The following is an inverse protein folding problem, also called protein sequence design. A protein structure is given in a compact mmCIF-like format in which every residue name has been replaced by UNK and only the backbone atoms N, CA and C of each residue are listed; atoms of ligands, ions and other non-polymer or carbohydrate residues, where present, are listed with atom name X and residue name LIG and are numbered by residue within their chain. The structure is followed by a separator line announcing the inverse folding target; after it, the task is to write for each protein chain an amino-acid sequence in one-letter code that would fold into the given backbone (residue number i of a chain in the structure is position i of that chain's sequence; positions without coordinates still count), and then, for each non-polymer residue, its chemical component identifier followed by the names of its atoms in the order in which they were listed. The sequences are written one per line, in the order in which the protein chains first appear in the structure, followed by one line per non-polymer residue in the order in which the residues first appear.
data_IF_233495343857
#
_entry.id   IF_233495343857
#
_cell.length_a   1.000
_cell.length_b   1.000
_cell.length_c   1.000
_cell.angle_alpha   90.00
_cell.angle_beta   90.00
_cell.angle_gamma   90.00
#
_symmetry.space_group_name_H-M   'P 1'
#
loop_
_entity.id
_entity.type
_entity.pdbx_description
1 polymer ?
#
# COMPACT_ATOMS: atom_id res chain seq x y z
N UNK A 1 12.41 -3.00 17.67
CA UNK A 1 12.60 -3.58 18.73
C UNK A 1 14.27 -3.75 18.98
N UNK A 2 15.02 -4.67 18.40
CA UNK A 2 16.31 -4.92 18.57
C UNK A 2 17.16 -3.70 19.21
N UNK A 3 17.47 -2.53 18.12
CA UNK A 3 17.92 -1.22 18.64
C UNK A 3 17.30 -0.75 19.64
N UNK A 4 16.18 -0.61 20.68
CA UNK A 4 16.07 -0.31 21.51
C UNK A 4 16.53 -1.32 22.70
N UNK A 5 16.15 -2.41 22.64
CA UNK A 5 16.92 -3.35 23.46
C UNK A 5 18.16 -3.96 23.86
N UNK A 6 19.17 -3.96 23.01
CA UNK A 6 20.83 -3.98 22.83
C UNK A 6 21.03 -3.20 21.72
N UNK A 7 21.17 -1.43 21.85
CA UNK A 7 21.55 -0.62 20.71
C UNK A 7 23.12 -0.70 20.83
N UNK A 8 23.50 -0.61 19.43
CA UNK A 8 24.60 -1.01 18.73
C UNK A 8 24.87 -0.28 17.86
N UNK A 9 26.28 0.10 17.26
CA UNK A 9 26.65 1.04 16.10
C UNK A 9 26.44 -0.31 15.12
N UNK A 10 26.95 -1.28 15.07
CA UNK A 10 26.68 -2.18 13.99
C UNK A 10 25.28 -2.29 13.43
N UNK A 11 24.77 -2.51 14.54
CA UNK A 11 23.07 -2.63 14.79
C UNK A 11 22.41 -1.39 13.81
N UNK A 12 22.96 -0.12 14.09
CA UNK A 12 22.25 1.09 12.79
C UNK A 12 22.84 1.03 11.72
N UNK A 13 24.05 0.58 11.28
CA UNK A 13 24.24 0.39 10.07
C UNK A 13 23.39 -0.78 9.02
N UNK A 14 23.67 -1.94 10.07
CA UNK A 14 22.93 -3.39 9.54
C UNK A 14 21.18 -2.62 9.37
N UNK A 15 20.52 -2.08 10.27
CA UNK A 15 19.44 -1.50 10.11
C UNK A 15 19.25 -0.46 8.63
N UNK A 16 19.60 0.74 8.51
CA UNK A 16 20.20 1.30 7.59
C UNK A 16 19.90 0.44 6.62
N UNK A 17 20.62 -0.48 6.08
CA UNK A 17 21.03 -1.37 5.08
C UNK A 17 19.76 -2.84 4.71
N UNK A 18 19.37 -3.00 5.88
CA UNK A 18 18.20 -3.75 5.55
C UNK A 18 16.65 -3.01 5.16
N UNK A 19 17.21 -1.78 5.16
CA UNK A 19 15.41 -0.61 5.30
C UNK A 19 16.19 -0.06 3.64
N UNK A 20 17.36 0.54 3.45
CA UNK A 20 17.82 0.27 1.97
C UNK A 20 16.98 -0.38 1.23
N UNK A 21 17.95 -2.01 1.28
CA UNK A 21 17.59 -3.12 0.52
C UNK A 21 15.44 -3.24 0.50
N UNK A 22 15.39 -3.13 1.80
CA UNK A 22 13.46 -3.13 1.40
C UNK A 22 12.97 -2.21 0.67
N UNK A 23 13.68 -0.89 0.59
CA UNK A 23 13.04 0.30 0.14
C UNK A 23 13.48 -0.22 -1.77
N UNK A 24 14.66 -0.91 -1.86
CA UNK A 24 15.00 -1.02 -3.57
C UNK A 24 14.02 -2.10 -3.45
N UNK A 25 13.04 -2.94 -3.03
CA UNK A 25 12.35 -4.17 -3.75
C UNK A 25 10.86 -3.35 -3.50
N UNK A 26 10.08 -2.70 -2.79
CA UNK A 26 9.25 -2.21 -2.30
C UNK A 26 9.11 -0.97 -1.80
N UNK A 27 7.88 -0.21 -2.59
CA UNK A 27 7.28 1.13 -2.28
C UNK A 27 7.02 1.56 -0.82
N UNK A 28 6.03 0.39 -0.21
CA UNK A 28 5.71 0.23 0.86
C UNK A 28 6.53 0.46 2.12
N UNK A 29 7.93 0.41 2.16
CA UNK A 29 9.17 0.96 2.78
C UNK A 29 9.21 2.22 3.07
N UNK A 30 8.60 3.21 1.87
CA UNK A 30 8.89 4.57 2.49
C UNK A 30 8.73 5.39 3.61
N UNK A 31 7.96 4.18 4.55
CA UNK A 31 7.29 5.11 5.58
C UNK A 31 8.18 4.44 7.08
N UNK A 32 8.60 3.00 6.71
CA UNK A 32 9.84 2.80 7.39
C UNK A 32 10.94 3.24 8.24
N UNK A 33 11.56 4.96 7.37
CA UNK A 33 12.55 5.58 8.47
C UNK A 33 11.83 6.31 9.36
N UNK A 34 10.41 6.52 9.15
CA UNK A 34 9.56 7.06 10.58
C UNK A 34 9.56 6.82 11.87
N UNK A 35 9.59 5.22 11.29
CA UNK A 35 9.78 4.17 12.12
C UNK A 35 10.82 3.90 13.11
N UNK A 36 11.63 4.24 11.87
CA UNK A 36 13.67 3.85 12.66
C UNK A 36 13.66 5.25 13.19
N UNK A 37 13.08 6.43 13.04
CA UNK A 37 13.55 7.17 13.88
C UNK A 37 13.00 6.97 15.15
N UNK A 38 11.98 6.99 15.43
CA UNK A 38 11.06 6.85 16.45
C UNK A 38 11.92 5.34 17.47
N UNK A 39 12.55 4.68 16.48
CA UNK A 39 13.07 3.32 17.27
C UNK A 39 14.79 4.08 17.75
N UNK A 40 15.29 4.85 17.21
CA UNK A 40 16.86 5.78 17.56
C UNK A 40 16.27 6.56 18.56
N UNK A 41 15.16 7.29 18.54
CA UNK A 41 14.92 8.37 19.73
C UNK A 41 14.58 7.44 20.98
N UNK A 42 14.03 6.64 21.05
CA UNK A 42 13.96 5.02 22.12
C UNK A 42 15.14 4.50 22.95
N UNK A 43 16.29 4.59 21.66
CA UNK A 43 17.07 3.93 22.45
C UNK A 43 18.00 4.84 23.08
N UNK A 44 19.12 4.03 24.04
CA UNK A 44 19.90 4.77 24.88
C UNK A 44 20.86 5.20 24.15
N UNK A 45 21.67 5.20 23.27
CA UNK A 45 22.19 5.65 22.29
C UNK A 45 22.73 7.00 22.57
N UNK A 46 24.04 7.87 22.53
CA UNK A 46 24.06 9.26 22.35
C UNK A 46 22.98 9.96 20.58
N UNK A 47 22.75 11.33 21.21
CA UNK A 47 22.07 12.13 20.22
C UNK A 47 22.89 11.89 18.93
N UNK A 48 24.18 12.07 18.89
CA UNK A 48 24.89 12.03 17.46
C UNK A 48 24.95 11.14 16.88
N UNK A 49 24.85 9.61 17.29
CA UNK A 49 24.54 8.32 17.21
C UNK A 49 23.44 8.53 16.44
N UNK A 50 22.17 8.70 17.30
CA UNK A 50 20.60 8.53 16.62
C UNK A 50 20.79 9.15 15.44
N UNK A 51 21.11 10.56 15.21
CA UNK A 51 21.04 11.86 13.90
C UNK A 51 22.33 10.68 12.88
N UNK A 52 22.77 10.06 13.11
CA UNK A 52 24.04 9.62 11.90
C UNK A 52 23.36 8.53 11.68
N UNK A 53 22.60 7.72 12.51
CA UNK A 53 21.62 6.28 12.17
C UNK A 53 20.93 6.99 10.74
N UNK A 54 19.91 8.01 11.20
CA UNK A 54 19.10 8.82 10.43
C UNK A 54 19.39 9.70 9.26
N UNK A 55 20.67 9.76 9.47
CA UNK A 55 21.13 10.62 8.27
C UNK A 55 21.68 9.55 7.17
N UNK A 56 22.23 8.48 7.88
CA UNK A 56 22.62 7.08 6.72
C UNK A 56 21.60 6.49 5.96
N UNK A 57 20.31 6.52 6.77
CA UNK A 57 19.10 5.90 6.14
C UNK A 57 18.22 7.19 4.93
N UNK A 58 18.38 8.26 5.60
CA UNK A 58 17.87 9.21 4.64
C UNK A 58 19.14 9.53 3.14
N UNK A 59 20.40 9.28 3.23
CA UNK A 59 20.90 9.89 2.13
C UNK A 59 20.95 8.58 1.32
N UNK A 60 20.96 6.97 1.98
CA UNK A 60 20.60 6.03 0.72
C UNK A 60 19.11 6.00 0.41
N UNK A 61 17.99 6.05 0.60
CA UNK A 61 17.37 6.19 0.65
C UNK A 61 16.93 7.57 -0.50
N UNK A 62 17.40 8.26 -0.52
CA UNK A 62 17.38 9.60 -1.23
C UNK A 62 18.28 9.57 -2.59
N UNK A 63 19.50 8.74 -2.84
CA UNK A 63 20.38 8.44 -3.73
C UNK A 63 19.36 7.88 -4.57
N UNK A 64 19.17 6.62 -4.16
CA UNK A 64 18.10 5.67 -4.88
C UNK A 64 16.54 6.41 -5.63
N UNK A 65 15.96 7.36 -4.79
CA UNK A 65 14.71 7.95 -5.63
C UNK A 65 16.04 8.97 -6.40
N UNK A 66 16.77 9.50 -6.60
CA UNK A 66 17.12 10.41 -7.74
C UNK A 66 17.93 9.60 -8.64
N UNK A 67 18.36 8.48 -8.00
CA UNK A 67 18.90 7.27 -9.19
C UNK A 67 18.00 7.09 -10.50
N UNK A 68 16.85 6.48 -9.40
CA UNK A 68 15.29 6.35 -10.45
C UNK A 68 14.89 7.49 -11.28
N UNK A 69 14.88 8.24 -10.29
CA UNK A 69 14.36 9.73 -11.59
C UNK A 69 15.02 10.41 -12.91
N UNK A 70 16.53 9.87 -12.12
CA UNK A 70 17.64 9.88 -13.47
C UNK A 70 17.07 8.88 -14.60
N UNK A 71 16.60 7.89 -14.35
CA UNK A 71 16.45 6.68 -15.30
C UNK A 71 15.13 7.20 -15.79
N UNK A 72 14.10 7.23 -15.12
CA UNK A 72 12.70 7.73 -15.84
C UNK A 72 12.89 9.33 -16.58
N UNK A 73 13.69 9.98 -16.37
CA UNK A 73 14.20 10.75 -16.95
C UNK A 73 15.07 10.82 -18.52
N UNK A 74 16.12 9.73 -18.69
CA UNK A 74 16.67 9.53 -19.83
C UNK A 74 15.69 8.35 -20.20
N UNK A 75 14.31 8.10 -20.12
CA UNK A 75 13.32 7.22 -20.61
C UNK A 75 11.99 7.94 -21.43
N UNK A 76 11.62 8.38 -20.89
CA UNK A 76 10.34 9.32 -20.91
C UNK A 76 10.35 10.57 -20.81
N UNK A 77 11.74 11.57 -20.38
CA UNK A 77 12.06 12.78 -20.20
C UNK A 77 11.14 13.31 -18.89
N UNK A 78 10.71 12.28 -18.11
CA UNK A 78 10.11 12.90 -17.25
C UNK A 78 10.70 12.40 -15.96
N UNK A 79 11.20 13.43 -15.12
CA UNK A 79 11.91 13.24 -13.90
C UNK A 79 10.71 12.82 -12.68
N UNK A 80 10.53 11.75 -12.99
CA UNK A 80 9.77 10.75 -11.86
C UNK A 80 10.32 9.78 -10.79
N UNK A 81 10.40 9.32 -9.93
CA UNK A 81 10.63 8.66 -8.62
C UNK A 81 10.07 7.03 -9.04
N UNK A 82 8.68 6.96 -9.69
CA UNK A 82 8.34 5.95 -9.64
C UNK A 82 6.79 6.47 -10.72
N UNK A 83 6.46 5.72 -11.84
CA UNK A 83 5.40 5.99 -12.69
C UNK A 83 3.84 5.56 -11.90
N UNK A 84 4.42 4.12 -11.30
CA UNK A 84 3.48 3.95 -10.52
C UNK A 84 2.29 4.60 -9.61
N UNK A 85 3.26 5.68 -8.91
CA UNK A 85 2.11 6.78 -7.72
C UNK A 85 1.28 7.98 -9.14
N UNK A 86 1.11 8.00 -9.82
CA UNK A 86 1.05 8.84 -10.76
C UNK A 86 -0.48 7.92 -11.28
N UNK A 87 -0.57 6.57 -11.67
CA UNK A 87 -1.55 6.23 -11.78
C UNK A 87 -2.34 5.60 -10.69
N UNK A 88 -1.62 5.44 -10.01
CA UNK A 88 -2.65 5.23 -8.74
C UNK A 88 -3.28 6.20 -7.74
N UNK A 89 -2.78 7.19 -8.33
CA UNK A 89 -3.72 8.87 -7.79
C UNK A 89 -4.60 9.16 -8.32
N UNK A 90 -4.68 8.90 -9.74
CA UNK A 90 -5.83 8.91 -10.64
C UNK A 90 -6.83 7.77 -10.48
N UNK A 91 -6.16 6.55 -10.38
CA UNK A 91 -7.38 4.98 -9.97
C UNK A 91 -8.06 5.70 -8.89
N UNK A 92 -7.44 5.71 -8.00
CA UNK A 92 -7.76 5.92 -6.34
C UNK A 92 -8.65 7.60 -6.41
N UNK A 93 -8.87 8.48 -6.84
CA UNK A 93 -9.70 9.67 -7.21
C UNK A 93 -10.85 9.27 -8.50
N UNK A 94 -10.39 8.28 -9.10
CA UNK A 94 -11.23 7.66 -10.09
C UNK A 94 -12.38 7.01 -9.47
N UNK A 95 -12.15 6.38 -8.53
CA UNK A 95 -13.49 5.39 -7.67
C UNK A 95 -14.29 6.00 -7.07
N UNK A 96 -13.52 7.79 -6.21
CA UNK A 96 -14.86 8.93 -5.42
C UNK A 96 -15.72 9.52 -6.71
N UNK A 97 -14.99 9.66 -8.58
CA UNK A 97 -15.33 10.71 -9.16
C UNK A 97 -16.65 10.18 -9.91
N UNK A 98 -16.84 8.90 -9.78
CA UNK A 98 -17.88 7.78 -10.72
C UNK A 98 -19.28 8.36 -10.03
N UNK A 99 -18.79 8.86 -8.52
CA UNK A 99 -20.15 9.23 -7.83
C UNK A 99 -20.28 10.26 -7.90
N UNK A 100 -19.60 11.33 -8.45
CA UNK A 100 -20.21 13.00 -8.48
C UNK A 100 -20.92 12.79 -9.96
N UNK A 101 -22.33 13.60 -9.15
CA UNK A 101 -23.08 13.88 -10.00
C UNK A 101 -23.02 14.58 -10.97
N UNK A 102 -23.23 14.42 -12.33
CA UNK A 102 -22.96 15.46 -13.57
C UNK A 102 -22.96 17.11 -13.72
N UNK A 103 -24.24 17.40 -12.81
CA UNK A 103 -24.62 18.50 -12.32
C UNK A 103 -23.58 18.87 -11.47
N UNK A 104 -23.08 18.01 -10.76
CA UNK A 104 -22.12 18.66 -9.84
C UNK A 104 -20.25 18.87 -10.49
N UNK A 105 -20.61 18.49 -11.39
CA UNK A 105 -18.70 17.79 -12.28
C UNK A 105 -18.37 19.64 -12.49
N UNK A 106 -17.23 19.75 -11.90
CA UNK A 106 -16.61 21.51 -12.36
C UNK A 106 -15.63 20.92 -13.32
N UNK A 107 -15.58 21.86 -14.07
CA UNK A 107 -14.64 21.81 -15.23
C UNK A 107 -13.07 21.54 -14.75
N UNK A 108 -12.32 20.73 -15.53
CA UNK A 108 -11.18 20.77 -15.76
C UNK A 108 -10.30 21.72 -16.22
N UNK A 109 -8.70 22.19 -16.14
CA UNK A 109 -7.95 22.64 -16.69
C UNK A 109 -7.63 22.18 -17.85
N UNK A 110 -7.54 22.65 -18.86
CA UNK A 110 -7.20 22.51 -20.48
C UNK A 110 -6.65 21.55 -20.59
N UNK A 111 -5.43 21.04 -19.72
CA UNK A 111 -4.20 20.37 -20.11
C UNK A 111 -5.47 18.75 -19.78
N UNK A 112 -6.22 18.72 -18.90
CA UNK A 112 -7.29 17.67 -18.48
C UNK A 112 -8.29 17.16 -19.14
N UNK A 113 -8.46 18.29 -20.44
CA UNK A 113 -9.86 18.24 -20.59
C UNK A 113 -10.10 16.37 -21.24
N UNK A 114 -9.15 16.40 -21.98
CA UNK A 114 -9.33 15.07 -23.20
C UNK A 114 -9.31 13.97 -22.23
N UNK A 115 -8.36 13.49 -21.33
CA UNK A 115 -8.59 12.76 -20.26
C UNK A 115 -10.14 12.54 -19.49
N UNK A 116 -10.44 13.61 -18.69
CA UNK A 116 -11.35 13.84 -17.75
C UNK A 116 -12.83 13.50 -19.01
N UNK A 117 -12.82 14.32 -20.03
CA UNK A 117 -13.57 13.82 -20.67
C UNK A 117 -13.73 12.09 -21.20
N UNK A 118 -13.32 11.69 -21.37
CA UNK A 118 -13.02 9.99 -21.55
C UNK A 118 -13.43 9.67 -20.36
N UNK A 119 -13.00 9.81 -19.26
CA UNK A 119 -13.65 9.08 -17.84
C UNK A 119 -14.95 9.38 -17.88
N UNK A 120 -15.16 10.34 -18.29
CA UNK A 120 -16.45 10.97 -17.63
C UNK A 120 -17.53 10.21 -18.97
N UNK A 121 -17.50 10.41 -19.90
CA UNK A 121 -17.78 9.26 -21.00
C UNK A 121 -17.77 7.94 -20.61
N UNK A 122 -17.25 7.18 -20.19
CA UNK A 122 -16.69 5.86 -19.98
C UNK A 122 -17.94 5.85 -18.37
N UNK A 123 -17.76 6.35 -17.29
CA UNK A 123 -18.87 6.20 -16.07
C UNK A 123 -20.05 6.64 -16.86
N UNK A 124 -20.62 7.51 -17.65
CA UNK A 124 -21.82 7.31 -17.96
C UNK A 124 -22.19 6.50 -18.71
N UNK A 125 -21.35 5.51 -19.32
CA UNK A 125 -21.76 4.14 -19.82
C UNK A 125 -21.72 2.97 -19.67
N UNK A 126 -20.66 3.28 -18.58
CA UNK A 126 -20.40 2.01 -17.33
C UNK A 126 -21.53 1.88 -16.27
N UNK A 127 -21.59 2.79 -15.09
CA UNK A 127 -21.83 2.98 -13.59
C UNK A 127 -23.09 2.67 -14.02
N UNK A 128 -23.97 1.80 -12.92
CA UNK A 128 -25.61 0.94 -12.85
C UNK A 128 -26.17 0.21 -14.49
N UNK A 129 -24.78 -0.59 -15.00
CA UNK A 129 -24.76 -1.53 -16.50
C UNK A 129 -24.20 -2.66 -15.73
N UNK A 130 -25.05 -3.86 -15.74
CA UNK A 130 -25.19 -5.51 -15.45
C UNK A 130 -23.74 -5.70 -15.82
N UNK A 131 -23.58 -5.24 -17.31
CA UNK A 131 -22.60 -5.67 -18.07
C UNK A 131 -21.05 -5.76 -17.75
N UNK A 132 -20.64 -4.19 -17.08
CA UNK A 132 -19.98 -3.62 -15.86
C UNK A 132 -19.91 -4.15 -14.68
N UNK A 133 -19.81 -4.86 -13.95
CA UNK A 133 -19.63 -4.80 -12.80
C UNK A 133 -18.67 -5.00 -11.89
N UNK A 134 -17.31 -5.07 -12.66
CA UNK A 134 -16.31 -4.00 -12.27
C UNK A 134 -16.88 -2.51 -11.43
N UNK A 135 -17.82 -2.35 -12.07
CA UNK A 135 -17.75 -0.51 -11.75
C UNK A 135 -18.63 -0.86 -10.04
N UNK A 136 -18.95 -1.91 -9.70
CA UNK A 136 -19.78 -2.29 -8.47
C UNK A 136 -18.19 -2.24 -7.18
N UNK A 137 -16.85 -2.72 -7.94
CA UNK A 137 -15.90 -2.53 -6.87
C UNK A 137 -15.72 -1.32 -6.56
N UNK A 138 -15.62 -1.72 -5.05
CA UNK A 138 -14.92 -0.28 -4.32
C UNK A 138 -13.42 -0.05 -3.99
N UNK A 139 -12.99 1.12 -3.86
CA UNK A 139 -11.27 1.02 -3.66
C UNK A 139 -10.51 0.22 -3.96
N UNK A 140 -10.53 -0.01 -5.87
CA UNK A 140 -9.78 -1.35 -6.59
C UNK A 140 -8.91 -0.98 -7.35
N UNK A 141 -8.00 -1.24 -7.91
CA UNK A 141 -7.14 -1.06 -9.19
C UNK A 141 -7.55 -0.95 -10.43
N UNK A 142 -8.68 -1.46 -10.92
CA UNK A 142 -9.16 -1.74 -11.88
C UNK A 142 -8.92 -0.42 -13.32
N UNK A 143 -9.22 0.63 -12.71
CA UNK A 143 -8.95 1.89 -13.95
C UNK A 143 -7.27 1.91 -14.46
N UNK A 144 -6.41 1.41 -13.83
CA UNK A 144 -5.05 1.81 -13.77
C UNK A 144 -4.61 0.44 -14.85
N UNK A 145 -4.98 -0.98 -14.30
CA UNK A 145 -4.51 -2.37 -14.85
C UNK A 145 -5.44 -2.75 -16.49
N UNK A 146 -6.86 -2.48 -16.72
CA UNK A 146 -7.89 -2.85 -17.05
C UNK A 146 -7.52 -2.92 -18.45
N UNK A 147 -7.70 -3.50 -20.09
CA UNK A 147 -7.58 -2.42 -21.03
C UNK A 147 -8.62 -2.31 -21.74
N UNK A 148 -9.08 -0.82 -21.83
CA UNK A 148 -10.16 -0.46 -22.42
C UNK A 148 -10.28 0.79 -21.47
N UNK A 149 -9.98 0.77 -20.49
CA UNK A 149 -10.61 1.88 -19.59
C UNK A 149 -9.59 2.94 -19.47
N UNK A 150 -10.21 4.05 -19.38
CA UNK A 150 -10.09 5.27 -19.65
C UNK A 150 -8.73 5.45 -19.34
N UNK A 151 -7.70 5.46 -18.65
CA UNK A 151 -6.57 5.42 -18.31
C UNK A 151 -5.91 5.09 -18.90
N UNK A 152 -5.91 3.53 -19.74
CA UNK A 152 -5.10 2.49 -20.42
C UNK A 152 -5.06 3.27 -21.93
N UNK A 153 -6.67 3.26 -22.09
CA UNK A 153 -7.04 4.11 -23.52
C UNK A 153 -6.27 5.25 -24.30
N UNK A 154 -6.15 6.10 -22.69
CA UNK A 154 -5.71 7.51 -22.75
C UNK A 154 -3.95 7.79 -23.16
N UNK A 155 -3.13 6.48 -22.26
CA UNK A 155 -2.28 6.23 -22.66
C UNK A 155 -1.73 5.90 -24.22
N UNK A 156 -2.93 4.52 -24.41
CA UNK A 156 -2.59 4.57 -25.86
C UNK A 156 -2.63 5.22 -26.85
N UNK A 157 -3.65 6.42 -26.46
CA UNK A 157 -3.97 7.35 -27.54
C UNK A 157 -2.60 8.09 -27.68
N UNK A 158 -1.54 8.67 -27.08
CA UNK A 158 -0.61 9.28 -26.48
C UNK A 158 0.35 8.53 -27.19
N UNK A 159 0.73 7.20 -27.66
CA UNK A 159 1.44 6.82 -28.64
C UNK A 159 0.93 6.29 -29.73
N UNK A 160 0.35 6.77 -30.23
CA UNK A 160 -0.48 6.00 -31.72
C UNK A 160 0.89 6.70 -33.18
N UNK A 161 1.63 7.67 -33.13
CA UNK A 161 2.59 7.96 -33.43
C UNK A 161 3.88 7.29 -33.03
N UNK A 162 4.34 6.79 -32.13
CA UNK A 162 5.12 6.32 -31.77
C UNK A 162 4.82 4.65 -31.55
N UNK A 163 4.17 3.83 -31.82
CA UNK A 163 3.18 2.67 -31.65
C UNK A 163 4.77 1.22 -31.22
N UNK A 164 5.81 1.59 -31.49
CA UNK A 164 6.80 0.74 -30.91
C UNK A 164 7.84 1.32 -29.94
N UNK A 165 7.19 2.31 -29.51
CA UNK A 165 7.45 2.40 -28.16
C UNK A 165 7.06 1.73 -26.33
N UNK A 166 8.30 0.93 -26.20
CA UNK A 166 7.87 -0.01 -25.17
C UNK A 166 7.32 0.51 -23.92
N UNK A 167 6.26 -0.47 -23.20
CA UNK A 167 5.46 -0.95 -22.28
C UNK A 167 5.76 0.76 -20.78
N UNK A 168 7.13 0.43 -20.81
CA UNK A 168 7.38 1.09 -20.06
C UNK A 168 7.32 2.48 -19.80
N UNK A 169 8.23 3.24 -21.28
CA UNK A 169 8.27 4.67 -21.45
C UNK A 169 6.75 4.99 -21.62
N UNK A 170 6.17 4.08 -22.57
CA UNK A 170 4.27 4.89 -22.54
C UNK A 170 3.96 4.89 -21.03
N UNK A 171 4.17 4.17 -20.05
CA UNK A 171 3.19 3.65 -18.79
C UNK A 171 4.25 5.57 -17.57
N UNK A 172 5.36 5.37 -17.98
CA UNK A 172 6.25 6.56 -17.47
C UNK A 172 5.79 7.88 -17.92
N UNK A 173 5.53 8.03 -19.22
CA UNK A 173 5.44 9.26 -19.55
C UNK A 173 4.26 10.00 -19.14
N UNK A 174 3.13 9.36 -19.24
CA UNK A 174 1.56 9.90 -18.94
C UNK A 174 1.56 10.16 -17.31
N UNK A 175 2.69 9.26 -16.12
CA UNK A 175 2.09 9.08 -15.17
C UNK A 175 2.27 10.85 -14.26
N UNK A 176 3.21 11.64 -14.65
CA UNK A 176 3.23 12.90 -14.33
C UNK A 176 1.52 13.69 -14.48
N UNK A 177 0.49 13.66 -15.32
CA UNK A 177 -0.75 13.92 -16.29
C UNK A 177 -1.93 13.69 -15.23
N UNK A 178 -1.41 12.32 -15.02
CA UNK A 178 -2.49 11.12 -14.52
C UNK A 178 -2.24 11.59 -12.54
N UNK A 179 -0.96 11.62 -12.09
CA UNK A 179 -0.49 12.33 -10.52
C UNK A 179 -1.31 13.58 -10.59
N UNK A 180 -0.91 14.71 -11.30
CA UNK A 180 -1.63 15.92 -11.18
C UNK A 180 -3.18 16.26 -11.53
N UNK A 181 -3.80 15.47 -12.32
CA UNK A 181 -5.24 15.38 -12.74
C UNK A 181 -6.04 14.27 -11.32
N UNK A 182 -5.13 13.75 -11.04
CA UNK A 182 -5.89 12.96 -9.62
C UNK A 182 -6.01 13.42 -8.54
N UNK A 183 -5.01 14.24 -7.90
CA UNK A 183 -5.21 15.19 -6.84
C UNK A 183 -5.66 16.44 -7.20
N UNK A 184 -6.04 16.79 -8.48
CA UNK A 184 -7.08 17.76 -8.86
C UNK A 184 -8.38 17.47 -8.34
N UNK A 185 -8.50 16.25 -9.08
CA UNK A 185 -10.23 15.79 -8.63
C UNK A 185 -10.22 15.18 -7.31
N UNK A 186 -9.24 15.12 -6.11
CA UNK A 186 -9.41 14.99 -5.15
C UNK A 186 -9.37 16.22 -4.35
N UNK A 187 -9.16 16.74 -4.71
CA UNK A 187 -9.11 18.36 -4.31
C UNK A 187 -10.10 19.40 -4.63
N UNK A 188 -10.86 18.82 -5.55
CA UNK A 188 -12.07 19.27 -6.04
C UNK A 188 -13.42 18.67 -5.47
N UNK A 189 -13.21 17.15 -5.00
CA UNK A 189 -13.99 16.75 -3.85
C UNK A 189 -13.71 15.76 -3.04
N UNK A 190 -13.54 16.16 -1.44
CA UNK A 190 -12.70 15.89 -0.77
C UNK A 190 -13.51 14.88 0.10
N UNK A 191 -14.24 15.55 0.07
CA UNK A 191 -16.04 14.65 1.26
C UNK A 191 -15.84 13.46 -0.19
N UNK A 192 -16.12 13.63 -1.21
CA UNK A 192 -16.76 12.31 -1.83
C UNK A 192 -15.48 11.07 -1.97
N UNK A 193 -14.17 12.06 -1.91
CA UNK A 193 -12.93 11.05 -1.67
C UNK A 193 -13.11 10.36 -0.47
N UNK A 194 -13.47 10.69 0.61
CA UNK A 194 -13.23 10.43 2.00
C UNK A 194 -14.51 9.12 2.18
N UNK A 195 -15.45 9.62 1.51
CA UNK A 195 -16.66 8.67 1.63
C UNK A 195 -16.74 7.54 0.85
N UNK A 196 -16.08 7.52 -0.37
CA UNK A 196 -16.13 6.46 -1.79
C UNK A 196 -15.07 6.15 -1.84
N UNK A 197 -13.86 6.44 -1.15
CA UNK A 197 -12.62 5.80 -1.23
C UNK A 197 -12.27 5.57 -0.12
N UNK A 198 -11.41 7.00 1.12
CA UNK A 198 -10.72 5.96 1.95
C UNK A 198 -11.44 5.22 3.11
N UNK A 199 -13.04 5.43 3.37
CA UNK A 199 -13.65 5.03 4.74
C UNK A 199 -13.85 3.70 3.44
N UNK A 200 -14.40 3.30 2.65
CA UNK A 200 -14.40 1.76 2.76
C UNK A 200 -12.73 1.17 2.13
N UNK A 201 -11.76 2.06 1.96
CA UNK A 201 -10.56 1.19 2.41
C UNK A 201 -9.65 0.97 3.61
N UNK A 202 -9.83 2.11 4.41
CA UNK A 202 -10.06 1.67 6.10
C UNK A 202 -11.24 0.52 6.50
N UNK A 203 -12.09 0.71 5.90
CA UNK A 203 -12.86 -0.88 6.72
C UNK A 203 -12.33 -2.02 5.92
N UNK A 204 -11.61 -1.69 4.41
CA UNK A 204 -10.35 -2.87 4.04
C UNK A 204 -9.40 -3.44 4.88
N UNK A 205 -8.76 -2.15 5.95
CA UNK A 205 -7.55 -2.05 6.40
C UNK A 205 -7.92 -2.82 7.93
N UNK A 206 -8.78 -2.73 8.50
CA UNK A 206 -9.80 -3.51 9.65
C UNK A 206 -9.67 -5.46 9.51
N UNK A 207 -10.49 -5.21 8.25
CA UNK A 207 -10.56 -6.71 7.30
C UNK A 207 -10.50 -7.21 6.34
N UNK A 208 -8.70 -7.00 5.96
CA UNK A 208 -8.41 -6.80 4.44
C UNK A 208 -8.86 -8.27 3.78
N UNK A 209 -9.28 -7.71 2.40
CA UNK A 209 -9.86 -9.13 1.43
C UNK A 209 -8.82 -9.76 0.53
N UNK A 210 -8.85 -10.99 0.60
CA UNK A 210 -7.90 -11.81 -0.29
C UNK A 210 -7.53 -11.77 -1.49
N UNK A 211 -8.47 -10.97 -2.28
CA UNK A 211 -8.46 -9.88 -3.15
C UNK A 211 -7.09 -11.24 -4.02
N UNK A 212 -6.40 -10.79 -5.12
CA UNK A 212 -5.50 -11.70 -6.31
C UNK A 212 -5.26 -12.92 -5.77
N UNK A 213 -5.60 -13.19 -4.60
CA UNK A 213 -5.40 -14.41 -3.98
C UNK A 213 -6.86 -15.48 -3.39
N UNK A 214 -7.58 -14.97 -3.93
CA UNK A 214 -8.54 -15.79 -4.49
C UNK A 214 -8.76 -16.63 -5.73
N UNK A 215 -7.84 -16.71 -6.61
CA UNK A 215 -8.03 -17.26 -7.76
C UNK A 215 -6.50 -17.45 -7.94
N UNK A 216 -6.40 -18.79 -7.72
CA UNK A 216 -4.50 -19.19 -8.35
C UNK A 216 -4.32 -18.76 -9.52
N UNK A 217 -2.85 -17.99 -9.54
CA UNK A 217 -2.94 -17.32 -11.20
C UNK A 217 -3.61 -16.56 -11.49
N UNK A 218 -4.75 -16.40 -10.80
CA UNK A 218 -5.73 -14.83 -11.18
C UNK A 218 -6.83 -15.92 -12.19
N UNK A 219 -6.96 -16.99 -12.18
CA UNK A 219 -7.83 -17.90 -12.74
C UNK A 219 -7.10 -18.64 -13.93
N UNK A 220 -6.00 -18.27 -14.25
CA UNK A 220 -5.32 -18.40 -15.57
C UNK A 220 -4.66 -19.82 -15.64
N UNK A 221 -5.29 -20.33 -16.75
CA UNK A 221 -4.51 -22.05 -16.64
C UNK A 221 -2.97 -21.99 -17.39
N UNK A 222 -2.76 -20.79 -18.12
CA UNK A 222 -1.20 -20.39 -18.53
C UNK A 222 -0.94 -19.19 -17.77
N UNK A 223 0.75 -19.30 -18.06
CA UNK A 223 1.63 -18.20 -17.74
C UNK A 223 1.95 -17.74 -19.07
N UNK A 224 2.36 -16.27 -19.11
CA UNK A 224 3.12 -15.79 -20.41
C UNK A 224 4.37 -15.96 -20.83
N UNK A 225 4.82 -16.10 -21.98
CA UNK A 225 5.95 -16.83 -22.24
C UNK A 225 7.00 -16.61 -21.61
N UNK A 226 7.10 -15.04 -20.97
CA UNK A 226 8.12 -14.42 -20.45
C UNK A 226 8.80 -15.13 -19.07
N UNK A 227 7.64 -15.40 -18.64
CA UNK A 227 7.65 -16.34 -17.08
C UNK A 227 8.34 -17.39 -17.44
N UNK A 228 7.68 -18.43 -18.36
CA UNK A 228 7.97 -19.39 -18.20
C UNK A 228 9.41 -19.58 -18.57
N UNK A 229 10.51 -18.53 -19.84
CA UNK A 229 11.48 -18.50 -19.95
C UNK A 229 12.49 -18.18 -19.09
N UNK A 230 12.20 -16.70 -18.11
CA UNK A 230 12.61 -16.37 -17.04
C UNK A 230 12.85 -17.72 -15.82
N UNK A 231 11.68 -18.19 -15.73
CA UNK A 231 11.75 -19.29 -14.47
C UNK A 231 12.41 -20.60 -14.94
N UNK A 232 12.71 -20.99 -16.21
CA UNK A 232 12.99 -22.20 -16.75
C UNK A 232 11.81 -23.10 -16.75
N UNK A 233 10.28 -22.87 -17.13
CA UNK A 233 9.56 -24.07 -16.74
C UNK A 233 9.41 -24.61 -17.94
N UNK A 234 9.04 -26.11 -17.90
CA UNK A 234 8.80 -27.35 -18.75
C UNK A 234 7.81 -26.59 -19.46
N UNK A 235 6.47 -26.27 -18.98
CA UNK A 235 5.69 -25.85 -19.84
C UNK A 235 4.99 -24.46 -19.38
N UNK A 236 4.14 -23.76 -20.16
CA UNK A 236 3.83 -22.82 -19.47
C UNK A 236 2.23 -22.75 -19.07
N UNK A 237 2.02 -23.99 -18.96
CA UNK A 237 0.52 -24.59 -18.47
C UNK A 237 0.69 -24.44 -16.99
N UNK A 238 -0.31 -24.51 -15.71
CA UNK A 238 0.19 -24.30 -14.77
C UNK A 238 -1.14 -25.35 -13.87
N UNK A 239 -0.79 -26.19 -13.14
CA UNK A 239 -1.48 -26.94 -12.35
C UNK A 239 -2.25 -26.70 -11.19
N UNK A 240 -2.89 -26.90 -10.90
CA UNK A 240 -3.76 -26.75 -9.28
C UNK A 240 -3.69 -28.25 -8.52
N UNK A 241 -4.08 -27.87 -7.19
CA UNK A 241 -4.16 -29.60 -6.41
C UNK A 241 -5.69 -28.86 -6.01
N UNK A 242 -6.51 -27.55 -5.84
CA UNK A 242 -7.46 -27.02 -5.79
C UNK A 242 -8.53 -27.99 -7.19
N UNK A 243 -9.81 -28.27 -7.22
CA UNK A 243 -10.94 -29.04 -7.82
C UNK A 243 -10.64 -28.10 -8.92
N UNK A 244 -10.80 -26.44 -8.88
CA UNK A 244 -10.71 -25.38 -9.69
C UNK A 244 -9.37 -24.66 -9.24
N UNK A 245 -9.41 -23.17 -10.10
CA UNK A 245 -8.46 -22.41 -9.89
C UNK A 245 -8.91 -21.49 -8.52
N UNK A 246 -9.88 -21.91 -7.79
CA UNK A 246 -10.95 -20.84 -6.47
C UNK A 246 -9.85 -21.44 -5.16
N UNK A 247 -9.74 -20.43 -4.29
CA UNK A 247 -8.47 -20.82 -3.80
C UNK A 247 -9.34 -20.49 -1.97
N UNK A 248 -10.34 -20.81 -1.93
CA UNK A 248 -11.60 -20.74 -0.37
C UNK A 248 -10.94 -20.80 1.20
N UNK A 249 -9.21 -21.65 0.69
CA UNK A 249 -8.74 -22.16 2.02
C UNK A 249 -8.26 -20.55 3.00
N UNK A 250 -8.40 -19.45 2.39
CA UNK A 250 -7.63 -18.06 2.67
C UNK A 250 -9.11 -17.22 2.96
N UNK A 251 -10.12 -17.83 3.05
CA UNK A 251 -11.62 -16.63 3.12
C UNK A 251 -11.82 -16.97 4.69
N UNK A 252 -11.24 -17.00 5.94
CA UNK A 252 -10.74 -17.00 6.87
C UNK A 252 -10.23 -15.89 7.06
N UNK A 253 -9.27 -15.72 6.64
CA UNK A 253 -8.16 -14.60 7.47
C UNK A 253 -8.74 -13.29 7.36
N UNK A 254 -10.09 -13.02 6.74
CA UNK A 254 -10.47 -11.65 6.99
C UNK A 254 -10.71 -11.48 8.25
N UNK A 255 -11.88 -12.77 8.65
CA UNK A 255 -12.21 -13.02 9.84
C UNK A 255 -11.20 -13.73 11.10
N UNK A 256 -10.18 -14.18 11.21
CA UNK A 256 -9.23 -13.84 11.77
C UNK A 256 -8.13 -12.88 12.20
N UNK A 257 -8.01 -11.80 10.90
CA UNK A 257 -7.54 -10.21 11.29
C UNK A 257 -8.66 -9.64 12.25
N UNK A 258 -9.70 -9.44 11.75
CA UNK A 258 -10.71 -8.85 12.08
C UNK A 258 -10.64 -9.11 13.70
N UNK A 259 -10.58 -10.21 14.32
CA UNK A 259 -10.57 -10.70 15.65
C UNK A 259 -9.35 -10.47 15.98
N UNK A 260 -8.13 -10.90 15.93
CA UNK A 260 -6.94 -10.53 16.36
C UNK A 260 -7.01 -9.11 16.91
N UNK A 261 -7.35 -8.17 15.93
CA UNK A 261 -7.22 -6.79 15.61
C UNK A 261 -8.25 -5.87 17.35
N UNK A 262 -9.27 -6.99 17.38
CA UNK A 262 -10.27 -6.63 18.99
C UNK A 262 -9.23 -7.28 19.83
N UNK A 263 -8.97 -8.28 19.58
CA UNK A 263 -8.08 -8.72 20.74
C UNK A 263 -6.89 -7.48 21.02
N UNK A 264 -6.14 -7.51 20.31
CA UNK A 264 -5.25 -6.36 20.71
C UNK A 264 -5.40 -5.56 21.08
N UNK A 265 -6.72 -4.09 20.36
CA UNK A 265 -7.23 -2.97 20.81
C UNK A 265 -7.31 -2.92 22.43
N UNK A 266 -8.45 -4.12 22.71
CA UNK A 266 -8.77 -4.37 23.82
C UNK A 266 -7.66 -5.08 24.84
N UNK A 267 -6.40 -5.57 24.72
CA UNK A 267 -5.57 -5.77 25.15
C UNK A 267 -4.66 -4.75 25.53
N UNK A 268 -4.65 -4.08 24.59
CA UNK A 268 -4.01 -2.57 24.74
C UNK A 268 -4.26 -1.41 25.69
N UNK A 269 -5.92 -1.10 25.29
CA UNK A 269 -6.47 -0.78 26.68
C UNK A 269 -6.30 -1.54 27.87
N UNK A 270 -6.23 -2.47 28.28
CA UNK A 270 -6.10 -3.04 29.48
C UNK A 270 -4.56 -3.06 30.00
N UNK A 271 -3.80 -3.13 29.14
CA UNK A 271 -2.12 -2.80 29.54
C UNK A 271 -2.10 -1.52 30.07
N UNK A 272 -2.56 -0.41 29.27
CA UNK A 272 -2.22 0.76 29.81
C UNK A 272 -3.29 1.55 30.91
N UNK A 273 -4.45 0.85 31.32
CA UNK A 273 -5.68 1.40 32.61
C UNK A 273 -4.90 0.89 33.41
N UNK A 274 -4.22 -0.59 33.85
CA UNK A 274 -3.69 -1.21 34.84
C UNK A 274 -1.88 -0.37 34.72
N UNK A 275 -1.55 0.33 34.10
CA UNK A 275 -0.79 1.26 33.75
C UNK A 275 0.58 0.26 33.75
N UNK A 276 0.80 -0.75 32.97
CA UNK A 276 1.45 -1.87 32.51
C UNK A 276 2.98 -1.43 31.55
N UNK A 277 2.72 -0.41 31.43
CA UNK A 277 4.23 0.47 30.68
C UNK A 277 4.94 0.48 31.85
N UNK A 278 4.39 1.30 33.05
CA UNK A 278 5.60 1.41 34.61
C UNK A 278 6.28 0.37 34.72
N UNK A 279 5.06 -0.60 35.20
CA UNK A 279 5.60 -2.24 35.54
C UNK A 279 6.56 -3.11 34.29
N UNK A 280 6.22 -3.12 33.01
CA UNK A 280 7.22 -3.26 32.40
C UNK A 280 7.36 -2.04 31.02
N UNK A 281 8.80 -1.45 31.57
CA UNK A 281 8.98 -0.80 30.64
C UNK A 281 9.37 -1.19 29.07
N UNK A 282 9.87 -1.74 28.83
CA UNK A 282 10.27 -2.41 27.58
C UNK A 282 9.08 -2.77 26.67
N UNK A 283 7.96 -3.51 27.48
CA UNK A 283 6.96 -3.50 26.74
C UNK A 283 6.31 -2.83 26.18
N UNK A 284 6.22 -1.65 27.33
CA UNK A 284 5.42 0.45 27.01
C UNK A 284 6.31 1.05 25.57
N UNK A 285 7.90 0.39 25.85
CA UNK A 285 8.32 0.96 24.33
C UNK A 285 8.56 0.07 23.12
N UNK A 286 8.00 -1.14 23.01
CA UNK A 286 7.48 -1.62 22.49
C UNK A 286 6.28 -1.33 21.76
N UNK A 287 5.14 -1.53 22.77
CA UNK A 287 3.94 -0.37 22.23
C UNK A 287 4.13 0.28 21.22
N UNK A 288 4.25 1.10 22.14
CA UNK A 288 4.91 2.79 21.26
C UNK A 288 5.43 2.44 19.67
N UNK A 289 6.25 1.96 19.88
CA UNK A 289 6.84 0.83 18.11
C UNK A 289 5.78 0.74 17.55
N UNK A 290 4.96 -0.25 17.70
CA UNK A 290 3.93 -1.45 17.52
C UNK A 290 2.48 -0.07 16.93
N UNK A 291 2.18 0.66 18.09
CA UNK A 291 1.33 2.33 17.37
C UNK A 291 1.61 2.87 16.60
N UNK A 292 2.90 3.32 16.46
CA UNK A 292 3.56 4.07 15.58
C UNK A 292 3.42 3.48 14.01
N UNK A 293 3.98 2.03 14.18
CA UNK A 293 3.98 1.21 13.12
C UNK A 293 2.48 1.08 12.27
N UNK A 294 1.62 0.64 12.97
CA UNK A 294 0.28 0.80 12.84
C UNK A 294 -0.56 2.20 12.01
N UNK A 295 -0.32 3.42 12.88
CA UNK A 295 -0.15 4.68 12.39
C UNK A 295 -0.41 5.15 11.19
N UNK A 296 1.02 4.90 11.02
CA UNK A 296 1.77 5.42 9.69
C UNK A 296 1.65 4.33 8.85
N UNK A 297 1.40 2.84 9.13
CA UNK A 297 1.16 1.62 8.03
C UNK A 297 -0.39 1.91 7.59
N UNK A 298 -1.56 2.57 8.31
CA UNK A 298 -2.89 3.25 8.22
C UNK A 298 -2.84 4.09 7.49
N UNK A 299 -2.36 5.13 8.07
CA UNK A 299 -1.97 6.52 7.08
C UNK A 299 -1.30 6.23 5.99
N UNK A 300 -0.56 5.69 5.88
CA UNK A 300 0.21 5.33 4.26
C UNK A 300 -0.81 4.19 3.27
N UNK A 301 -1.09 3.60 3.75
CA UNK A 301 -1.55 2.42 3.10
C UNK A 301 -3.56 3.13 2.51
N UNK A 302 -3.84 3.43 3.28
CA UNK A 302 -5.51 4.37 3.19
C UNK A 302 -5.44 5.04 1.69
N UNK A 303 -4.55 5.83 2.14
CA UNK A 303 -4.42 6.77 1.23
C UNK A 303 -3.74 6.47 0.13
N UNK A 304 -2.20 5.32 -0.34
CA UNK A 304 -2.03 5.19 -1.64
C UNK A 304 -2.43 3.94 -2.13
N UNK A 305 -3.54 3.25 -1.60
CA UNK A 305 -3.15 1.95 -2.68
C UNK A 305 -4.59 1.71 -1.84
N UNK A 306 -5.26 0.58 -2.66
CA UNK A 306 -6.68 -0.08 -2.03
C UNK A 306 -5.71 -1.51 -1.09
N UNK A 307 -6.74 -1.62 0.31
CA UNK A 307 -6.00 -2.29 0.98
C UNK A 307 -6.27 -3.93 0.43
N UNK A 308 -5.16 -4.90 0.95
CA UNK A 308 -5.21 -6.35 0.61
C UNK A 308 -4.21 -6.93 1.64
N UNK A 309 -5.03 -8.00 1.75
CA UNK A 309 -4.15 -8.83 2.53
C UNK A 309 -2.70 -9.19 2.90
N UNK A 310 -2.08 -9.21 1.48
CA UNK A 310 -0.77 -9.53 1.30
C UNK A 310 0.12 -8.19 1.71
N UNK A 311 -0.96 -7.04 1.57
CA UNK A 311 -0.12 -5.51 1.89
C UNK A 311 -0.02 -5.23 4.02
N UNK A 312 -0.83 -6.05 4.58
CA UNK A 312 -1.21 -6.20 5.75
C UNK A 312 -0.33 -7.15 6.82
N UNK A 313 0.04 -8.58 5.96
CA UNK A 313 0.89 -8.98 6.34
C UNK A 313 1.82 -8.97 7.65
N UNK A 314 2.71 -7.79 7.29
CA UNK A 314 3.95 -7.73 8.15
C UNK A 314 2.66 -7.18 9.92
N UNK A 315 2.40 -6.25 9.27
CA UNK A 315 1.20 -5.76 10.71
C UNK A 315 0.57 -6.41 11.09
N UNK A 316 0.02 -7.58 10.84
CA UNK A 316 -0.95 -8.63 11.12
C UNK A 316 -0.25 -9.09 12.31
N UNK A 317 1.52 -9.87 11.73
CA UNK A 317 2.29 -10.47 12.05
C UNK A 317 2.16 -10.19 14.00
N UNK A 318 3.07 -8.76 13.81
CA UNK A 318 3.19 -8.09 14.56
C UNK A 318 1.71 -7.64 15.59
N UNK A 319 0.93 -7.43 15.11
CA UNK A 319 -0.02 -7.24 16.34
C UNK A 319 -0.86 -8.27 17.08
N UNK A 320 -0.74 -9.12 16.26
CA UNK A 320 -1.25 -10.67 16.84
C UNK A 320 0.00 -10.81 17.86
N UNK A 321 1.51 -10.58 17.51
CA UNK A 321 2.37 -11.24 18.34
C UNK A 321 2.00 -10.26 19.69
N UNK A 322 1.83 -8.77 19.59
CA UNK A 322 1.73 -8.06 20.79
C UNK A 322 -0.47 -8.47 21.64
N UNK A 323 -0.83 -9.11 20.51
CA UNK A 323 -2.25 -9.26 21.82
C UNK A 323 -1.74 -10.39 22.67
N UNK A 324 -1.08 -11.50 21.96
CA UNK A 324 -0.59 -12.62 22.79
C UNK A 324 0.10 -11.95 24.54
N UNK A 325 0.64 -11.20 24.17
CA UNK A 325 1.80 -10.35 24.91
C UNK A 325 0.56 -9.59 25.78
N UNK A 326 0.00 -8.96 25.02
CA UNK A 326 -1.28 -8.26 26.32
C UNK A 326 -2.51 -9.56 26.84
N UNK A 327 -2.55 -10.52 27.07
CA UNK A 327 -2.76 -11.41 26.73
C UNK A 327 -2.37 -12.46 27.84
N UNK A 328 -1.07 -12.30 28.36
CA UNK A 328 -0.41 -12.91 28.87
C UNK A 328 -0.44 -11.72 30.08
N UNK A 329 0.13 -10.76 30.14
CA UNK A 329 0.03 -9.99 30.90
C UNK A 329 -0.98 -9.67 32.08
N UNK A 330 -2.25 -9.62 31.06
CA UNK A 330 -3.15 -9.31 31.89
C UNK A 330 -4.13 -10.34 32.67
N UNK A 331 -3.70 -11.85 32.34
CA UNK A 331 -4.03 -12.85 33.11
C UNK A 331 -2.94 -13.07 34.10
N UNK A 332 -1.80 -12.57 33.86
CA UNK A 332 -0.57 -12.81 35.62
C UNK A 332 -1.20 -11.67 36.24
N UNK A 333 -1.66 -10.16 36.25
CA UNK A 333 -2.36 -9.06 36.94
C UNK A 333 -3.77 -9.77 37.67
N UNK A 334 -4.64 -10.26 37.07
CA UNK A 334 -5.77 -11.28 37.48
C UNK A 334 -5.61 -12.06 38.22
N UNK A 335 -4.40 -12.90 38.12
CA UNK A 335 -3.75 -13.89 38.89
C UNK A 335 -2.69 -13.44 40.18
N UNK A 336 -2.66 -12.61 40.38
CA UNK A 336 -1.54 -11.75 41.55
C UNK A 336 -2.77 -11.96 43.00
N UNK A 337 -2.58 -13.09 43.27
CA UNK A 337 -2.88 -13.00 44.88
C UNK A 337 -2.43 -11.41 45.62
N UNK A 338 -3.36 -10.65 46.50
CA UNK A 338 -3.27 -9.60 46.74
C UNK A 338 -2.34 -9.51 47.59
#
# INVERSE_FOLDING_TARGET
MWIIYRPSRKLMIYHALVLFLAFTVRYNALYYPLIAGIAFLLSRQPLLQKIAGLTICVILIGSFIQYNKQKYYELSKKSIFTPFTGWQMANNAMYAYKFVPKEQRKPVPKKYQVLDRMIREYFDSTVGNPRHPEEDLVASTIYMWTPGAPLRTYMQNQFKIDSTAPELKRWASVSPLYEEYGKYIIKQYPLTFAQYYLLPNALKYYAPPIEFLEYYSTGQETVHPIAQNWFEYKSNKIETKFKDFKVDILNFYPILVGTMNVIFFLGMIGFLLLQGYKQQSLMGKGLLLVVCLWLTNFGFSVFASPIALRFQLFPILVMTSFAFLFMEYLIKEATKKE
#
